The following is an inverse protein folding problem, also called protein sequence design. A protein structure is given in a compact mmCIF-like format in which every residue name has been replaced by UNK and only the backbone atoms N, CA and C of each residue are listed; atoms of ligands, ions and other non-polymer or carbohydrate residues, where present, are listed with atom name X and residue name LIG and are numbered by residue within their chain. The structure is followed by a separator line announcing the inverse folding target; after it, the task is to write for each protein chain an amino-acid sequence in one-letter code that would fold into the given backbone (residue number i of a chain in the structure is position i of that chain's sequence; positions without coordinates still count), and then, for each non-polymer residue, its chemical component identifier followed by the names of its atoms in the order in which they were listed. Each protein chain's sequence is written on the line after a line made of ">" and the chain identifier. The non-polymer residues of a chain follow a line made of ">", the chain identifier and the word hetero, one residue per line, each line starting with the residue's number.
data_IF_291967475733
#
_entry.id   IF_291967475733
#
_cell.length_a   1.000
_cell.length_b   1.000
_cell.length_c   1.000
_cell.angle_alpha   90.00
_cell.angle_beta   90.00
_cell.angle_gamma   90.00
#
_symmetry.space_group_name_H-M   'P 1'
#
loop_
_entity.id
_entity.type
_entity.pdbx_description
1 polymer ?
#
# COMPACT_ATOMS: atom_id res chain seq x y z
N UNK A 1 10.45 -18.02 0.81
CA UNK A 1 9.42 -18.40 2.18
C UNK A 1 9.87 -17.37 3.39
N UNK A 2 10.87 -18.00 3.50
CA UNK A 2 11.43 -17.27 5.11
C UNK A 2 11.43 -15.70 4.92
N UNK A 3 12.25 -15.16 4.08
CA UNK A 3 12.55 -13.55 3.44
C UNK A 3 11.27 -13.44 3.32
N UNK A 4 10.33 -13.32 2.23
CA UNK A 4 8.67 -13.26 2.28
C UNK A 4 7.84 -12.76 3.43
N UNK A 5 8.09 -13.78 4.21
CA UNK A 5 7.21 -13.69 5.33
C UNK A 5 7.96 -12.37 6.42
N UNK A 6 9.23 -12.69 6.59
CA UNK A 6 9.48 -11.42 7.22
C UNK A 6 9.30 -10.42 6.39
N UNK A 7 9.55 -10.24 5.42
CA UNK A 7 9.31 -8.76 4.48
C UNK A 7 7.67 -8.25 4.95
N UNK A 8 7.09 -9.09 4.57
CA UNK A 8 5.64 -8.81 4.60
C UNK A 8 5.04 -8.55 6.44
N UNK A 9 5.66 -9.28 6.97
CA UNK A 9 5.49 -8.85 8.63
C UNK A 9 5.97 -7.69 9.11
N UNK A 10 6.77 -6.99 8.52
CA UNK A 10 7.29 -5.75 8.88
C UNK A 10 6.50 -4.79 8.11
N UNK A 11 5.95 -4.98 6.86
CA UNK A 11 5.53 -4.12 6.11
C UNK A 11 3.98 -3.64 6.73
N UNK A 12 3.42 -5.08 7.06
CA UNK A 12 2.15 -4.94 7.76
C UNK A 12 2.13 -4.23 9.20
N UNK A 13 3.22 -4.74 10.19
CA UNK A 13 3.56 -3.70 11.49
C UNK A 13 3.86 -2.46 11.29
N UNK A 14 4.21 -2.06 10.44
CA UNK A 14 4.92 -0.90 10.25
C UNK A 14 3.28 0.18 9.46
N UNK A 15 3.23 -0.42 8.38
CA UNK A 15 1.75 0.22 7.80
C UNK A 15 0.91 0.59 9.15
N UNK A 16 0.41 -0.52 9.89
CA UNK A 16 -0.78 -0.82 11.07
C UNK A 16 -0.07 0.52 12.38
N UNK A 17 1.12 0.38 12.73
CA UNK A 17 1.30 1.22 13.56
C UNK A 17 1.02 2.95 13.18
N UNK A 18 1.85 2.84 11.83
CA UNK A 18 1.48 4.54 11.28
C UNK A 18 0.17 4.89 11.28
N UNK A 19 -0.38 3.84 10.68
CA UNK A 19 -2.05 4.11 10.66
C UNK A 19 -3.17 4.36 12.18
N UNK A 20 -2.90 4.02 12.92
CA UNK A 20 -2.83 4.19 14.54
C UNK A 20 -2.35 5.29 14.77
N UNK A 21 -1.09 5.34 14.95
CA UNK A 21 -0.26 6.67 15.51
C UNK A 21 -1.22 8.08 14.56
N UNK A 22 -1.37 8.43 13.83
CA UNK A 22 -1.78 8.64 12.71
C UNK A 22 -3.42 9.39 13.47
N UNK A 23 -4.51 7.91 13.19
CA UNK A 23 -5.29 8.18 13.73
C UNK A 23 -5.70 8.90 14.69
N UNK A 24 -5.02 8.25 16.35
CA UNK A 24 -4.75 8.61 17.34
C UNK A 24 -4.48 10.34 17.71
N UNK A 25 -4.04 10.44 16.75
CA UNK A 25 -2.93 12.00 16.87
C UNK A 25 -3.80 12.85 16.25
N UNK A 26 -4.89 12.49 15.14
CA UNK A 26 -5.57 13.96 14.05
C UNK A 26 -7.03 13.48 14.79
N UNK A 27 -6.85 12.64 15.24
CA UNK A 27 -8.93 11.65 15.90
C UNK A 27 -9.32 13.64 16.48
N UNK A 28 -10.74 14.03 16.10
CA UNK A 28 -11.04 15.00 16.37
C UNK A 28 -10.02 16.15 16.47
N UNK A 29 -9.42 16.50 15.85
CA UNK A 29 -8.58 17.68 15.47
C UNK A 29 -8.60 17.71 14.32
N UNK A 30 -8.85 17.25 13.22
CA UNK A 30 -9.07 17.08 11.58
C UNK A 30 -10.34 17.01 11.13
N UNK A 31 -10.96 18.23 10.44
CA UNK A 31 -11.97 18.25 9.72
C UNK A 31 -11.67 18.43 8.34
N UNK A 32 -12.10 18.50 7.20
CA UNK A 32 -12.15 18.01 5.86
C UNK A 32 -11.01 17.72 5.98
N UNK A 33 -10.88 16.57 5.17
CA UNK A 33 -9.67 15.74 4.32
C UNK A 33 -9.69 14.32 4.19
N UNK A 34 -11.08 13.45 4.52
CA UNK A 34 -10.97 12.46 4.00
C UNK A 34 -10.82 12.05 2.28
N UNK A 35 -11.35 13.25 1.68
CA UNK A 35 -10.96 13.48 0.06
C UNK A 35 -10.10 13.97 -0.71
N UNK A 36 -9.50 14.44 0.48
CA UNK A 36 -7.79 14.92 -0.21
C UNK A 36 -7.03 13.92 -0.77
N UNK A 37 -6.68 12.69 -0.41
CA UNK A 37 -6.46 11.63 -1.11
C UNK A 37 -6.91 11.07 -2.04
N UNK A 38 -8.22 11.45 -2.45
CA UNK A 38 -8.90 10.76 -3.07
C UNK A 38 -9.23 12.04 -4.18
N UNK A 39 -8.53 13.08 -4.64
CA UNK A 39 -9.00 14.27 -5.25
C UNK A 39 -8.01 13.70 -6.51
N UNK A 40 -8.92 13.41 -7.69
CA UNK A 40 -8.61 12.82 -8.96
C UNK A 40 -7.38 13.43 -9.49
N UNK A 41 -6.07 12.63 -9.27
CA UNK A 41 -4.99 12.97 -10.23
C UNK A 41 -5.13 12.54 -11.99
N UNK A 42 -5.87 13.76 -12.45
CA UNK A 42 -6.24 13.59 -13.47
C UNK A 42 -6.93 15.19 -14.37
N UNK A 43 -6.59 15.22 -15.88
CA UNK A 43 -7.95 15.66 -16.11
C UNK A 43 -9.20 14.97 -15.62
N UNK A 44 -10.16 16.36 -15.45
CA UNK A 44 -11.68 15.95 -15.14
C UNK A 44 -12.08 15.05 -16.66
N UNK A 45 -11.73 15.02 -17.50
CA UNK A 45 -12.24 14.50 -18.45
C UNK A 45 -11.69 12.88 -18.24
N UNK A 46 -10.71 12.44 -17.69
CA UNK A 46 -10.23 11.37 -17.15
C UNK A 46 -11.41 9.95 -16.94
N UNK A 47 -11.46 8.92 -17.30
CA UNK A 47 -12.43 8.00 -16.69
C UNK A 47 -11.99 7.74 -15.12
N UNK A 48 -13.13 7.61 -14.10
CA UNK A 48 -12.93 7.47 -12.94
C UNK A 48 -12.19 5.83 -12.63
N UNK A 49 -12.07 4.84 -13.55
CA UNK A 49 -11.56 3.74 -13.15
C UNK A 49 -9.94 4.06 -13.67
N UNK A 50 -9.96 4.62 -14.77
CA UNK A 50 -8.70 5.23 -15.60
C UNK A 50 -7.60 5.72 -14.04
N UNK A 51 -8.02 7.16 -13.51
CA UNK A 51 -7.48 7.53 -12.38
C UNK A 51 -7.42 7.17 -10.95
N UNK A 52 -8.11 6.07 -10.76
CA UNK A 52 -8.40 5.33 -9.16
C UNK A 52 -7.05 4.27 -9.93
N UNK A 53 -7.20 3.66 -11.42
CA UNK A 53 -6.05 1.87 -10.90
C UNK A 53 -4.75 2.97 -11.62
N UNK A 54 -4.48 4.31 -11.98
CA UNK A 54 -2.95 5.15 -11.73
C UNK A 54 -2.50 5.55 -10.90
N UNK A 55 -3.38 6.04 -10.03
CA UNK A 55 -2.92 6.12 -8.45
C UNK A 55 -2.46 5.53 -7.39
N UNK A 56 -3.28 4.06 -7.83
CA UNK A 56 -2.63 2.83 -6.68
C UNK A 56 -1.74 1.96 -7.68
N UNK A 57 -1.33 1.97 -9.09
CA UNK A 57 -0.43 1.88 -9.39
C UNK A 57 0.96 2.36 -9.22
N UNK A 58 0.76 4.06 -9.49
CA UNK A 58 2.23 4.82 -9.32
C UNK A 58 2.26 4.11 -7.83
N UNK A 59 2.05 4.32 -6.99
CA UNK A 59 1.92 4.02 -5.39
C UNK A 59 2.37 2.56 -4.95
N UNK A 60 1.91 1.42 -5.85
CA UNK A 60 2.57 0.36 -5.87
C UNK A 60 3.63 0.05 -6.60
N UNK A 61 4.26 0.91 -7.46
CA UNK A 61 4.97 0.91 -8.27
C UNK A 61 6.73 1.80 -7.21
N UNK A 62 6.14 2.55 -6.68
CA UNK A 62 6.68 3.68 -5.68
C UNK A 62 7.32 2.79 -4.43
N UNK A 63 6.29 2.02 -4.30
CA UNK A 63 6.40 1.12 -2.92
C UNK A 63 7.71 0.13 -3.40
N UNK A 64 7.50 -0.35 -4.20
CA UNK A 64 8.48 -1.61 -5.07
C UNK A 64 9.90 -0.80 -5.57
N UNK A 65 9.92 0.05 -5.89
CA UNK A 65 11.06 0.80 -6.29
C UNK A 65 11.79 1.12 -4.85
N UNK A 66 11.81 0.57 -3.60
CA UNK A 66 12.22 0.06 -2.34
C UNK A 66 13.78 -1.05 -2.60
N UNK A 67 13.31 -1.64 -3.83
CA UNK A 67 14.24 -2.77 -4.43
C UNK A 67 15.66 -2.12 -4.87
N UNK A 68 15.66 -0.97 -5.23
CA UNK A 68 16.75 0.16 -5.81
C UNK A 68 17.24 0.96 -4.38
N UNK A 69 16.67 1.05 -3.50
CA UNK A 69 17.65 1.57 -2.47
C UNK A 69 17.37 0.82 -0.92
N UNK A 70 17.81 -0.74 -1.04
CA UNK A 70 17.88 -1.76 -0.17
C UNK A 70 16.83 -1.59 0.36
N UNK A 71 15.41 -1.95 0.26
CA UNK A 71 14.25 -1.41 1.01
C UNK A 71 13.70 -0.17 1.83
N UNK A 72 14.16 0.64 1.75
CA UNK A 72 14.26 1.70 2.43
C UNK A 72 13.37 2.76 1.71
N UNK A 73 13.10 2.78 0.52
CA UNK A 73 11.98 3.22 -0.11
C UNK A 73 10.90 3.04 -0.07
N UNK A 74 10.80 1.42 0.39
CA UNK A 74 9.37 0.57 0.90
C UNK A 74 8.79 0.79 2.08
N UNK A 75 10.22 1.23 3.08
CA UNK A 75 9.86 0.95 4.45
C UNK A 75 9.17 2.57 4.75
N UNK A 76 10.06 3.26 4.04
CA UNK A 76 9.57 5.12 4.32
C UNK A 76 8.20 5.11 3.47
N UNK A 77 7.73 4.80 2.24
CA UNK A 77 6.89 4.38 1.39
C UNK A 77 5.54 4.32 2.20
N UNK A 78 6.09 2.57 3.05
CA UNK A 78 4.48 2.17 3.42
C UNK A 78 4.38 3.06 4.62
N UNK A 79 4.83 3.40 5.74
CA UNK A 79 4.91 3.93 7.26
C UNK A 79 4.06 5.27 6.39
N UNK A 80 4.65 5.82 5.05
CA UNK A 80 3.89 7.49 4.91
C UNK A 80 2.78 7.00 4.40
N UNK A 81 2.21 5.84 3.52
CA UNK A 81 1.05 5.33 3.25
C UNK A 81 0.19 5.35 4.66
N UNK A 82 0.81 4.66 5.21
CA UNK A 82 -0.22 4.15 6.34
C UNK A 82 -0.53 5.38 7.47
N UNK A 83 0.00 6.48 7.46
CA UNK A 83 -0.10 7.72 8.12
C UNK A 83 -0.84 8.52 7.38
N UNK A 84 -1.34 8.24 6.33
CA UNK A 84 -2.17 9.00 5.40
C UNK A 84 -3.85 8.40 5.59
N UNK A 85 -3.55 7.28 5.47
CA UNK A 85 -5.09 6.47 6.19
C UNK A 85 -5.30 6.82 7.02
N UNK A 86 -4.14 6.87 7.82
CA UNK A 86 -5.13 7.14 9.72
C UNK A 86 -5.52 8.76 9.80
N UNK A 87 -5.08 9.36 8.48
CA UNK A 87 -5.38 10.71 8.97
C UNK A 87 -6.73 11.13 8.05
N UNK A 88 -6.68 10.43 6.62
CA UNK A 88 -8.04 10.53 5.89
C UNK A 88 -9.48 10.10 7.05
N UNK A 89 -8.64 9.03 7.77
CA UNK A 89 -10.00 8.01 8.63
C UNK A 89 -10.11 9.44 9.45
N UNK A 90 -9.07 9.71 10.38
CA UNK A 90 -9.32 10.75 11.23
C UNK A 90 -10.56 11.71 10.83
N UNK A 91 -10.21 12.20 9.20
CA UNK A 91 -11.03 13.42 9.35
C UNK A 91 -12.04 12.86 8.98
N UNK A 92 -12.80 11.79 8.70
CA UNK A 92 -13.75 11.00 7.65
C UNK A 92 -14.69 11.05 9.20
N UNK A 93 -13.83 10.33 10.28
CA UNK A 93 -14.40 9.67 11.36
C UNK A 93 -15.12 11.28 11.90
N UNK A 94 -14.70 12.37 11.82
CA UNK A 94 -14.93 13.49 12.52
C UNK A 94 -16.13 14.01 11.78
N UNK A 95 -16.23 13.94 10.77
CA UNK A 95 -17.16 14.60 10.37
C UNK A 95 -18.75 13.29 9.49
N UNK A 96 -18.31 12.39 9.59
CA UNK A 96 -19.41 11.18 9.60
C UNK A 96 -19.81 10.14 10.39
N UNK A 97 -18.74 10.01 11.51
CA UNK A 97 -18.29 9.11 12.79
C UNK A 97 -17.97 8.13 12.27
N UNK A 98 -17.03 7.39 12.91
CA UNK A 98 -15.95 6.26 12.39
C UNK A 98 -16.35 4.86 11.55
N UNK A 99 -17.78 4.66 12.34
CA UNK A 99 -18.73 3.60 11.81
C UNK A 99 -18.33 3.87 10.24
N UNK A 100 -19.54 4.65 9.84
CA UNK A 100 -19.76 5.32 8.56
C UNK A 100 -18.54 5.87 8.07
N UNK A 101 -17.67 6.03 8.71
CA UNK A 101 -15.91 6.20 7.81
C UNK A 101 -15.60 4.99 7.12
N UNK A 102 -15.36 4.19 8.19
CA UNK A 102 -14.87 2.60 7.83
C UNK A 102 -15.69 1.85 6.64
N UNK A 103 -17.40 2.40 6.75
CA UNK A 103 -17.86 1.36 5.73
C UNK A 103 -18.22 2.19 5.08
N UNK A 104 -17.88 3.54 4.34
CA UNK A 104 -17.75 4.05 3.00
C UNK A 104 -16.61 3.83 2.32
N UNK A 105 -15.79 2.87 2.65
CA UNK A 105 -14.07 2.49 2.31
C UNK A 105 -14.16 1.18 1.73
N UNK A 106 -14.74 0.01 2.68
CA UNK A 106 -14.54 -0.90 2.75
C UNK A 106 -14.73 -1.76 1.86
N UNK A 107 -15.80 -1.37 0.85
CA UNK A 107 -15.52 -2.69 -0.36
C UNK A 107 -14.56 -2.45 -1.49
N UNK A 108 -13.68 -1.59 -1.33
CA UNK A 108 -12.20 -1.49 -2.62
C UNK A 108 -11.55 -1.59 -1.10
N UNK A 109 -11.25 -1.28 -0.09
CA UNK A 109 -10.05 -0.96 0.57
C UNK A 109 -9.61 -2.08 1.20
N UNK A 110 -10.60 -3.43 1.06
CA UNK A 110 -10.29 -4.72 1.53
C UNK A 110 -9.37 -5.64 0.56
N UNK A 111 -9.22 -5.18 -0.72
CA UNK A 111 -8.75 -5.44 -2.06
C UNK A 111 -7.27 -4.54 -2.30
N UNK A 112 -7.71 -3.32 -2.08
CA UNK A 112 -6.23 -2.34 -2.66
C UNK A 112 -5.30 -2.22 -1.25
N UNK A 113 -5.86 -2.71 0.34
CA UNK A 113 -4.60 -2.19 1.03
C UNK A 113 -3.62 -3.23 0.98
N UNK A 114 -4.28 -4.76 1.07
CA UNK A 114 -3.59 -5.84 1.21
C UNK A 114 -2.54 -5.54 -0.91
N UNK A 115 -3.22 -5.19 -1.62
CA UNK A 115 -2.35 -5.40 -2.85
C UNK A 115 -1.30 -4.44 -2.84
N UNK A 116 -1.32 -2.94 -2.30
CA UNK A 116 -0.16 -1.98 -1.47
C UNK A 116 0.88 -2.50 -0.79
N UNK A 117 0.48 -3.55 0.06
CA UNK A 117 1.13 -4.36 1.25
C UNK A 117 2.32 -5.03 0.79
N UNK A 118 1.49 -5.97 -0.35
CA UNK A 118 2.29 -7.17 -1.21
C UNK A 118 3.23 -6.03 -2.19
N UNK A 119 3.00 -4.83 -2.32
CA UNK A 119 4.19 -4.41 -3.40
C UNK A 119 5.24 -3.40 -2.60
N UNK A 120 4.68 -2.92 -1.45
CA UNK A 120 5.76 -2.49 -0.10
C UNK A 120 6.86 -4.02 0.30
N UNK A 121 5.97 -5.12 0.44
CA UNK A 121 6.40 -6.64 1.19
C UNK A 121 7.89 -7.09 -0.53
N UNK A 122 6.97 -7.17 -1.45
CA UNK A 122 7.82 -7.02 -2.60
C UNK A 122 9.06 -6.49 -2.62
N UNK A 123 8.71 -4.97 -2.66
CA UNK A 123 9.91 -4.07 -2.87
C UNK A 123 11.37 -4.00 -1.51
N UNK A 124 10.52 -4.69 -0.39
CA UNK A 124 11.44 -5.24 0.78
C UNK A 124 12.39 -6.60 0.56
N UNK A 125 12.12 -7.63 -0.20
CA UNK A 125 12.10 -9.13 -0.30
C UNK A 125 13.43 -9.55 -0.24
N UNK A 126 14.40 -8.59 -1.32
CA UNK A 126 16.04 -8.51 -1.37
C UNK A 126 16.32 -8.09 -0.19
N UNK A 127 16.07 -7.15 0.42
CA UNK A 127 16.80 -6.73 1.34
C UNK A 127 16.57 -7.39 2.49
N UNK A 128 15.36 -8.26 2.71
CA UNK A 128 15.27 -9.33 4.17
C UNK A 128 15.81 -10.61 3.41
N UNK A 129 16.25 -10.90 2.84
CA UNK A 129 17.36 -12.22 2.20
C UNK A 129 18.66 -11.78 2.35
N UNK A 130 19.29 -10.51 2.58
CA UNK A 130 20.79 -10.05 2.65
C UNK A 130 20.71 -10.21 4.11
N UNK A 131 19.84 -9.53 4.90
CA UNK A 131 19.77 -9.38 6.59
C UNK A 131 19.22 -10.86 6.71
N UNK A 132 18.61 -11.52 6.26
CA UNK A 132 18.00 -13.22 7.57
C UNK A 132 18.42 -13.98 6.55
N UNK A 133 19.56 -14.21 5.88
CA UNK A 133 20.03 -15.37 4.85
C UNK A 133 19.30 -16.94 5.22
N UNK A 134 18.78 -17.47 4.40
CA UNK A 134 18.48 -18.94 4.04
C UNK A 134 20.13 -19.41 3.93
N UNK A 135 20.09 -20.45 4.91
CA UNK A 135 21.39 -21.68 4.73
C UNK A 135 21.86 -21.42 3.19
N UNK A 136 21.10 -22.20 2.61
CA UNK A 136 20.77 -21.57 0.75
C UNK A 136 21.93 -20.69 0.58
N UNK A 137 21.56 -19.59 0.98
CA UNK A 137 21.44 -18.19 0.68
C UNK A 137 22.80 -17.63 1.22
N UNK A 138 23.25 -18.22 2.44
CA UNK A 138 24.38 -18.00 3.40
C UNK A 138 25.88 -18.26 2.44
N UNK A 139 25.69 -18.82 2.18
CA UNK A 139 27.45 -19.07 0.57
C UNK A 139 27.39 -18.19 0.14
N UNK A 140 26.04 -17.48 -0.51
CA UNK A 140 26.35 -16.74 -1.80
C UNK A 140 26.98 -14.80 -1.46
N UNK A 141 27.61 -14.43 -2.28
CA UNK A 141 28.54 -12.97 -2.03
C UNK A 141 26.79 -12.25 -2.02
N UNK A 142 26.88 -10.76 -1.24
CA UNK A 142 26.10 -10.17 -0.69
C UNK A 142 25.21 -9.88 -1.80
N UNK A 143 25.67 -9.41 -2.96
CA UNK A 143 24.76 -9.04 -4.18
C UNK A 143 24.17 -10.09 -5.05
N UNK A 144 24.61 -11.24 -5.13
CA UNK A 144 24.07 -12.73 -5.62
C UNK A 144 22.74 -13.08 -4.61
N UNK A 145 23.08 -12.94 -3.39
CA UNK A 145 22.00 -12.88 -2.37
C UNK A 145 20.74 -12.26 -2.53
N UNK A 146 21.11 -10.78 -2.51
CA UNK A 146 20.44 -9.70 -2.98
C UNK A 146 18.89 -9.71 -4.10
N UNK A 147 20.29 -10.14 -5.38
CA UNK A 147 19.56 -10.62 -6.38
C UNK A 147 18.75 -11.76 -6.67
N UNK A 148 19.13 -12.76 -5.86
CA UNK A 148 18.27 -14.48 -6.19
C UNK A 148 17.09 -14.30 -5.42
N UNK A 149 15.84 -13.15 -4.71
CA UNK A 149 15.08 -13.20 -4.10
C UNK A 149 13.87 -12.04 -5.62
N UNK A 150 14.49 -11.47 -6.72
CA UNK A 150 14.07 -11.01 -7.48
C UNK A 150 12.99 -11.33 -8.56
N UNK A 151 12.91 -12.48 -8.82
CA UNK A 151 11.68 -13.68 -9.40
C UNK A 151 10.72 -13.15 -8.61
N UNK A 152 10.79 -13.86 -7.42
CA UNK A 152 9.98 -13.41 -6.26
C UNK A 152 9.30 -12.31 -6.27
N UNK A 153 10.02 -11.37 -6.21
CA UNK A 153 9.71 -9.84 -5.78
C UNK A 153 8.93 -9.34 -6.93
N UNK A 154 9.12 -9.89 -8.32
CA UNK A 154 8.54 -9.24 -9.45
C UNK A 154 6.87 -9.86 -9.31
N UNK A 155 6.69 -11.48 -9.11
CA UNK A 155 5.96 -12.03 -9.14
C UNK A 155 4.67 -11.50 -8.33
N UNK A 156 5.33 -11.17 -6.97
CA UNK A 156 4.31 -10.49 -5.91
C UNK A 156 3.72 -8.96 -6.67
N UNK A 157 4.71 -8.28 -7.28
CA UNK A 157 4.36 -7.19 -7.19
C UNK A 157 3.46 -7.12 -8.96
N UNK A 158 3.28 -8.36 -9.59
CA UNK A 158 2.41 -8.78 -10.47
C UNK A 158 1.42 -9.14 -9.98
N UNK A 159 0.84 -9.70 -8.63
CA UNK A 159 0.20 -10.14 -7.80
C UNK A 159 -0.47 -8.88 -7.42
N UNK A 160 -0.14 -8.10 -7.41
CA UNK A 160 -0.46 -6.80 -6.34
C UNK A 160 -1.29 -6.09 -7.50
N UNK A 161 -0.46 -5.52 -8.56
CA UNK A 161 -0.80 -4.59 -9.85
C UNK A 161 -2.08 -5.38 -9.97
N UNK A 162 -2.43 -6.67 -10.38
CA UNK A 162 -3.62 -7.55 -10.79
C UNK A 162 -4.90 -7.19 -9.75
N UNK A 163 -4.29 -7.47 -8.13
CA UNK A 163 -4.81 -6.94 -7.15
C UNK A 163 -5.58 -5.10 -6.92
N UNK A 164 -5.04 -4.37 -7.65
CA UNK A 164 -5.23 -3.03 -7.82
C UNK A 164 -6.16 -2.65 -9.26
N UNK A 165 -6.09 -3.25 -10.21
CA UNK A 165 -6.96 -3.96 -11.59
C UNK A 165 -8.11 -3.78 -10.76
N UNK A 166 -8.44 -4.70 -10.22
CA UNK A 166 -9.86 -5.55 -9.74
C UNK A 166 -10.03 -4.71 -8.50
N UNK A 167 -9.13 -4.06 -7.45
CA UNK A 167 -9.71 -2.63 -6.70
C UNK A 167 -10.41 -1.41 -7.00
N UNK A 168 -9.74 -1.22 -8.40
CA UNK A 168 -9.96 -0.03 -9.35
C UNK A 168 -11.40 -0.34 -9.70
N UNK A 169 -11.91 -1.32 -10.36
CA UNK A 169 -12.58 -1.90 -10.98
C UNK A 169 -14.16 -2.17 -9.58
N UNK A 170 -13.86 -1.73 -8.46
CA UNK A 170 -14.79 -2.47 -7.28
C UNK A 170 -15.16 -1.36 -7.16
N UNK A 171 -13.85 -0.14 -6.60
CA UNK A 171 -14.03 0.89 -5.93
C UNK A 171 -14.98 1.93 -7.39
N UNK A 172 -15.00 1.82 -8.51
CA UNK A 172 -15.71 3.05 -9.56
C UNK A 172 -17.00 2.04 -9.88
N UNK A 173 -17.48 0.88 -9.84
CA UNK A 173 -18.46 0.35 -9.78
C UNK A 173 -19.37 0.88 -8.76
N UNK A 174 -18.87 0.80 -6.89
CA UNK A 174 -19.17 1.27 -5.67
C UNK A 174 -19.59 3.01 -6.31
N UNK A 175 -18.70 3.57 -6.44
CA UNK A 175 -18.57 5.30 -6.40
C UNK A 175 -20.04 5.37 -7.42
N UNK A 176 -19.89 5.06 -8.96
CA UNK A 176 -21.08 4.81 -10.27
C UNK A 176 -22.63 4.55 -9.09
N UNK A 177 -22.82 3.34 -8.26
CA UNK A 177 -23.96 3.37 -8.01
C UNK A 177 -24.40 4.24 -6.71
N UNK A 178 -23.30 5.20 -6.73
CA UNK A 178 -24.04 6.04 -5.80
C UNK A 178 -24.76 7.70 -5.96
N UNK A 179 -23.99 7.80 -7.21
CA UNK A 179 -24.32 8.20 -8.37
C UNK A 179 -25.36 8.68 -8.85
N UNK A 180 -26.21 7.47 -8.98
CA UNK A 180 -27.53 7.47 -9.46
C UNK A 180 -28.71 7.84 -8.19
#
# INVERSE_FOLDING_TARGET
>A
MRSLGIAFAVVLVLFVAAVLISYSTLSGRVAGGGGSLAAPLGDPDTPLFLAILLRNAAVALGLFAGVLTAGLGSLIGIAFLGFLVGASTAAAATEIGLAAALASVIGYAIIELPALLLAAAAGLVPASALLFPSRRLGELRPLARYLAPLPGSLLLLAIALVLIVVGAGVETAIISSRRI
#
